data_IF_149882875219
#
_entry.id   IF_149882875219
#
_cell.length_a   1.000
_cell.length_b   1.000
_cell.length_c   1.000
_cell.angle_alpha   90.00
_cell.angle_beta   90.00
_cell.angle_gamma   90.00
#
_symmetry.space_group_name_H-M   'P 1'
#
loop_
_entity.id
_entity.type
_entity.pdbx_description
1 polymer ?
#
# COMPACT_ATOMS: atom_id res chain seq x y z
N UNK A 1 -1.05 3.40 -13.24
CA UNK A 1 0.04 2.41 -13.26
C UNK A 1 -0.39 1.43 -12.03
N UNK A 2 -0.42 0.13 -12.16
CA UNK A 2 -0.76 -0.88 -11.38
C UNK A 2 0.43 -1.60 -10.57
N UNK A 3 -0.04 -2.40 -9.63
CA UNK A 3 0.98 -2.58 -8.64
C UNK A 3 0.95 -4.19 -8.19
N UNK A 4 1.56 -4.70 -7.90
CA UNK A 4 0.77 -6.34 -7.42
C UNK A 4 2.48 -6.83 -6.42
N UNK A 5 2.12 -7.50 -5.44
CA UNK A 5 2.54 -8.06 -4.26
C UNK A 5 3.72 -8.86 -4.70
N UNK A 6 4.87 -8.56 -4.47
CA UNK A 6 5.90 -9.31 -4.72
C UNK A 6 5.94 -11.01 -4.55
N UNK A 7 6.06 -11.67 -5.66
CA UNK A 7 6.33 -13.59 -4.54
C UNK A 7 7.50 -13.85 -3.52
N UNK A 8 6.74 -14.44 -2.87
CA UNK A 8 7.55 -14.83 -1.46
C UNK A 8 7.10 -13.71 -0.43
N UNK A 9 6.07 -12.30 -0.66
CA UNK A 9 5.88 -11.55 0.49
C UNK A 9 4.73 -12.22 0.67
N UNK A 10 4.65 -12.43 2.37
CA UNK A 10 3.40 -12.32 2.98
C UNK A 10 2.87 -11.55 3.87
N UNK A 11 1.61 -11.40 4.29
CA UNK A 11 1.07 -10.24 5.73
C UNK A 11 0.06 -11.21 5.92
N UNK A 12 -0.13 -10.18 6.86
CA UNK A 12 -1.64 -10.41 7.69
C UNK A 12 -2.43 -9.30 8.07
N UNK A 13 -3.29 -9.04 8.49
CA UNK A 13 -4.36 -8.49 9.06
C UNK A 13 -4.29 -8.65 10.29
N UNK A 14 -3.88 -7.75 11.59
CA UNK A 14 -4.23 -7.77 12.89
C UNK A 14 -4.97 -6.73 13.77
N UNK A 15 -6.21 -6.36 14.00
CA UNK A 15 -7.27 -5.27 14.62
C UNK A 15 -6.75 -3.94 13.50
N UNK A 16 -7.07 -4.43 11.94
CA UNK A 16 -6.96 -3.59 11.10
C UNK A 16 -5.93 -3.11 10.60
N UNK A 17 -4.54 -3.70 11.76
CA UNK A 17 -3.29 -2.90 11.12
C UNK A 17 -2.56 -4.79 9.85
N UNK A 18 -2.00 -4.05 9.41
CA UNK A 18 -1.27 -4.61 8.33
C UNK A 18 0.30 -5.40 8.86
N UNK A 19 0.66 -6.58 8.92
CA UNK A 19 2.45 -6.73 9.25
C UNK A 19 2.42 -7.36 8.28
N UNK A 20 3.80 -6.97 6.90
CA UNK A 20 4.40 -7.76 6.15
C UNK A 20 5.19 -8.24 6.25
N UNK A 21 5.96 -9.64 6.12
CA UNK A 21 6.95 -10.29 6.27
C UNK A 21 7.45 -10.73 4.87
N UNK A 22 8.72 -10.55 4.93
CA UNK A 22 9.51 -10.19 3.48
C UNK A 22 10.73 -11.40 3.89
N UNK A 23 11.59 -12.36 2.79
CA UNK A 23 12.47 -12.53 3.19
C UNK A 23 13.77 -11.83 3.69
N UNK A 24 14.47 -12.13 4.23
CA UNK A 24 15.84 -11.14 4.83
C UNK A 24 15.27 -10.50 5.17
N UNK A 25 14.48 -9.46 5.70
CA UNK A 25 13.76 -8.20 6.40
C UNK A 25 12.91 -8.68 7.44
N UNK A 26 13.11 -8.00 8.78
CA UNK A 26 12.46 -7.27 9.75
C UNK A 26 11.00 -7.18 9.26
N UNK A 27 10.00 -7.78 9.83
CA UNK A 27 8.90 -7.27 10.14
C UNK A 27 8.13 -6.09 9.61
N UNK A 28 7.67 -5.60 8.72
CA UNK A 28 6.90 -4.31 8.67
C UNK A 28 5.56 -4.04 9.12
N UNK A 29 5.53 -3.24 10.25
CA UNK A 29 3.64 -3.04 10.47
C UNK A 29 3.17 -1.65 9.63
N UNK A 30 2.46 -1.60 9.39
CA UNK A 30 1.31 -0.27 8.67
C UNK A 30 0.76 0.23 9.56
N UNK A 31 0.67 1.70 9.17
CA UNK A 31 -0.33 2.02 10.24
C UNK A 31 -1.39 1.67 9.13
N UNK A 32 -2.36 2.56 9.77
CA UNK A 32 -4.35 2.50 9.44
C UNK A 32 -4.42 2.83 8.24
N UNK A 33 -3.64 3.88 7.76
CA UNK A 33 -3.69 4.19 6.09
C UNK A 33 -2.86 3.94 5.28
N UNK A 34 -1.97 3.06 5.74
CA UNK A 34 -0.62 2.10 5.05
C UNK A 34 -1.57 1.02 4.49
N UNK A 35 -2.31 0.63 5.86
CA UNK A 35 -2.74 -0.63 5.66
C UNK A 35 -3.77 -0.68 4.39
N UNK A 36 -4.56 0.38 4.51
CA UNK A 36 -5.58 1.01 3.50
C UNK A 36 -4.97 0.41 2.46
N UNK A 37 -4.06 1.17 1.87
CA UNK A 37 -3.13 1.33 0.58
C UNK A 37 -2.98 -0.02 0.29
N UNK A 38 -2.38 -0.85 1.22
CA UNK A 38 -1.51 -2.16 0.87
C UNK A 38 -3.20 -3.18 0.44
N UNK A 39 -4.29 -2.91 1.11
CA UNK A 39 -5.38 -4.33 0.52
C UNK A 39 -5.94 -3.73 -0.53
N UNK A 40 -6.06 -2.04 -1.13
CA UNK A 40 -6.17 -1.15 -2.23
C UNK A 40 -5.30 -2.44 -3.10
N UNK A 41 -3.88 -2.58 -3.50
CA UNK A 41 -2.70 -2.58 -3.84
C UNK A 41 -3.07 -4.20 -4.43
N UNK A 42 -3.58 -4.99 -3.27
CA UNK A 42 -3.82 -6.48 -3.74
C UNK A 42 -5.00 -6.65 -4.28
N UNK A 43 -5.77 -5.89 -4.20
CA UNK A 43 -7.33 -5.63 -4.65
C UNK A 43 -7.25 -5.20 -6.58
N UNK A 44 -5.73 -4.55 -7.25
CA UNK A 44 -5.31 -4.80 -8.32
C UNK A 44 -5.72 -3.30 -8.29
N UNK A 45 -6.00 -2.39 -7.55
CA UNK A 45 -6.31 -0.83 -8.14
C UNK A 45 -5.28 0.21 -8.19
N UNK A 46 -5.25 0.88 -9.34
CA UNK A 46 -3.97 1.36 -9.65
C UNK A 46 -3.97 2.75 -8.64
N UNK A 47 -2.41 3.13 -8.90
CA UNK A 47 -2.81 4.69 -7.78
C UNK A 47 -3.92 5.92 -7.95
N UNK A 48 -4.57 6.35 -9.26
CA UNK A 48 -5.63 7.11 -9.09
C UNK A 48 -6.52 6.82 -8.82
N UNK A 49 -7.30 5.48 -8.44
CA UNK A 49 -7.91 4.69 -7.42
C UNK A 49 -7.83 4.58 -6.44
N UNK A 50 -6.25 4.37 -5.80
CA UNK A 50 -6.62 4.32 -4.42
C UNK A 50 -6.64 5.86 -3.96
N UNK A 51 -6.34 6.63 -4.53
CA UNK A 51 -6.19 8.30 -4.33
C UNK A 51 -7.63 8.60 -3.75
N UNK A 52 -8.46 8.03 -5.17
CA UNK A 52 -10.01 8.73 -5.01
C UNK A 52 -10.41 7.96 -4.01
N UNK A 53 -10.56 6.86 -3.24
CA UNK A 53 -10.49 6.12 -2.18
C UNK A 53 -10.04 6.35 -1.29
N UNK A 54 -9.37 6.81 -0.92
CA UNK A 54 -8.81 7.47 0.27
C UNK A 54 -9.05 8.69 0.79
N UNK A 55 -9.49 9.87 -0.88
CA UNK A 55 -9.89 11.15 -0.80
C UNK A 55 -11.37 11.12 -0.40
N UNK A 56 -12.24 10.33 -0.78
CA UNK A 56 -13.38 9.60 -0.18
C UNK A 56 -13.51 9.56 1.29
N UNK A 57 -12.85 8.31 2.15
CA UNK A 57 -12.45 7.80 2.92
C UNK A 57 -12.48 8.94 4.11
N UNK A 58 -11.32 9.53 3.94
CA UNK A 58 -11.25 10.76 4.58
C UNK A 58 -11.27 11.98 4.41
N UNK A 59 -12.44 12.39 3.22
CA UNK A 59 -12.53 13.63 3.29
C UNK A 59 -11.95 14.46 2.96
N UNK A 60 -10.77 14.10 2.75
CA UNK A 60 -9.07 15.03 2.64
C UNK A 60 -9.12 15.36 1.30
N UNK A 61 -8.32 16.77 1.28
CA UNK A 61 -7.52 17.39 -0.09
C UNK A 61 -7.04 16.05 -1.05
N UNK A 62 -7.20 16.34 -2.22
CA UNK A 62 -6.76 15.04 -3.23
C UNK A 62 -5.29 15.29 -3.21
N UNK A 63 -4.60 16.59 -3.18
CA UNK A 63 -3.27 16.70 -3.34
C UNK A 63 -2.62 15.94 -2.29
N UNK A 64 -3.06 16.22 -0.87
CA UNK A 64 -2.51 15.63 0.25
C UNK A 64 -2.70 14.46 0.13
N UNK A 65 -3.70 13.44 -0.50
CA UNK A 65 -3.91 11.97 -0.10
C UNK A 65 -2.85 11.57 -1.34
N UNK A 66 -2.44 12.50 -2.68
CA UNK A 66 -1.98 11.75 -3.56
C UNK A 66 -0.59 11.93 -3.02
N UNK A 67 -0.08 12.68 -2.82
CA UNK A 67 0.98 12.67 -2.11
C UNK A 67 1.84 11.62 -1.37
N UNK A 68 0.63 11.20 -0.06
CA UNK A 68 1.03 10.08 0.94
C UNK A 68 0.89 8.81 0.36
N UNK A 69 -0.18 8.83 -0.72
CA UNK A 69 0.07 7.53 -1.68
C UNK A 69 1.25 7.39 -2.63
N UNK A 70 1.63 8.38 -2.88
CA UNK A 70 2.95 7.99 -4.01
C UNK A 70 4.02 7.44 -2.75
N UNK A 71 4.27 8.32 -1.69
CA UNK A 71 5.15 8.33 -0.93
C UNK A 71 5.71 7.05 -0.08
N UNK A 72 3.94 6.29 0.04
CA UNK A 72 3.84 5.18 0.56
C UNK A 72 4.39 3.79 -0.42
N UNK A 73 3.89 4.21 -1.55
CA UNK A 73 4.13 3.35 -3.00
C UNK A 73 5.70 3.45 -3.59
N UNK A 74 6.28 4.30 -2.85
CA UNK A 74 7.88 4.31 -3.46
C UNK A 74 8.30 3.92 -2.40
N UNK A 75 7.93 3.68 -0.76
CA UNK A 75 8.74 2.69 -0.01
C UNK A 75 8.25 1.46 0.07
N UNK A 76 7.13 0.94 -0.64
CA UNK A 76 6.84 -0.21 -0.40
C UNK A 76 7.60 -1.22 -1.92
N UNK A 77 8.19 0.05 -2.88
CA UNK A 77 9.13 -1.00 -4.35
C UNK A 77 10.55 -0.41 -3.62
N UNK A 78 10.98 0.69 -2.89
CA UNK A 78 11.95 0.41 -2.62
C UNK A 78 12.66 -0.77 -1.35
N UNK A 79 11.59 -1.32 -0.47
CA UNK A 79 11.58 -2.32 -0.04
C UNK A 79 11.45 -3.73 -0.97
N UNK A 80 10.56 -3.44 -1.82
CA UNK A 80 10.71 -4.58 -2.71
C UNK A 80 9.50 -5.53 -2.21
N UNK A 81 8.57 -5.18 -1.67
CA UNK A 81 7.44 -5.36 -1.12
C UNK A 81 6.24 -5.80 -1.95
N UNK A 82 6.24 -4.63 -2.88
CA UNK A 82 5.47 -5.02 -3.91
C UNK A 82 6.35 -4.27 -5.43
N UNK A 83 5.87 -4.67 -6.74
CA UNK A 83 6.44 -4.20 -8.06
C UNK A 83 5.56 -3.81 -9.16
N UNK A 84 5.80 -2.88 -10.16
CA UNK A 84 4.84 -2.59 -11.06
C UNK A 84 4.33 -3.63 -11.80
N UNK A 85 3.06 -3.86 -12.14
CA UNK A 85 2.66 -4.90 -12.86
C UNK A 85 1.63 -4.04 -14.06
N UNK A 86 1.23 -4.74 -15.01
CA UNK A 86 0.68 -4.50 -16.27
C UNK A 86 -0.52 -4.89 -16.48
#
# INVERSE_FOLDING_TARGET
MKYSICKGVLWQETDGEIVIVAPKQDPAYLNESGSIIWKLIDKGYDETKIVATLSKEYSEDDVIIRKDVNDMIKDLLKNEYIKESN
#
